data_IF_899301424350
#
_entry.id   IF_899301424350
#
_cell.length_a   1.000
_cell.length_b   1.000
_cell.length_c   1.000
_cell.angle_alpha   90.00
_cell.angle_beta   90.00
_cell.angle_gamma   90.00
#
_symmetry.space_group_name_H-M   'P 1'
#
loop_
_entity.id
_entity.type
_entity.pdbx_description
1 polymer ?
#
# COMPACT_ATOMS: atom_id res chain seq x y z
N UNK A 1 -3.34 17.08 20.73
CA UNK A 1 -2.72 16.58 19.75
C UNK A 1 -2.84 16.49 18.26
N UNK A 2 -3.83 16.72 18.22
CA UNK A 2 -4.11 16.88 16.30
C UNK A 2 -3.77 15.85 15.92
N UNK A 3 -3.55 14.52 16.01
CA UNK A 3 -3.29 13.36 15.47
C UNK A 3 -4.11 13.25 13.44
N UNK A 4 -3.38 13.07 12.78
CA UNK A 4 -4.25 12.93 11.82
C UNK A 4 -3.64 11.86 11.17
N UNK A 5 -3.82 10.79 9.92
CA UNK A 5 -3.27 9.82 9.16
C UNK A 5 -3.79 10.16 7.79
N UNK A 6 -3.13 10.86 6.96
CA UNK A 6 -2.46 10.46 5.90
C UNK A 6 -2.15 9.23 5.23
N UNK A 7 -2.87 8.54 4.25
CA UNK A 7 -2.71 7.76 3.74
C UNK A 7 -3.02 7.79 2.00
N UNK A 8 -3.15 6.65 1.55
CA UNK A 8 -3.07 5.98 -0.21
C UNK A 8 -4.17 5.75 -0.66
N UNK A 9 -4.65 5.56 -1.83
CA UNK A 9 -5.70 4.81 -2.38
C UNK A 9 -5.02 4.88 -3.65
N UNK A 10 -5.53 3.80 -4.74
CA UNK A 10 -5.69 3.96 -6.15
C UNK A 10 -4.18 3.70 -6.44
N UNK A 11 -3.29 2.55 -5.31
CA UNK A 11 -1.92 2.43 -5.73
C UNK A 11 -1.81 1.57 -6.54
N UNK A 12 -3.13 0.36 -7.00
CA UNK A 12 -2.72 -0.42 -8.11
C UNK A 12 -2.97 0.32 -9.55
N UNK A 13 -4.19 1.22 -9.23
CA UNK A 13 -4.17 1.74 -10.57
C UNK A 13 -2.74 2.80 -11.36
N UNK A 14 -1.85 3.34 -10.09
CA UNK A 14 -0.54 3.74 -10.24
C UNK A 14 0.42 2.73 -11.16
N UNK A 15 0.08 1.44 -10.26
CA UNK A 15 1.14 0.36 -10.90
C UNK A 15 0.44 0.60 -12.68
N UNK A 16 -1.10 0.09 -12.92
CA UNK A 16 -1.50 -0.48 -14.34
C UNK A 16 -1.01 0.66 -15.22
N UNK A 17 -0.77 2.25 -14.33
CA UNK A 17 -0.45 3.50 -15.50
C UNK A 17 0.95 3.20 -15.82
N UNK A 18 1.97 2.47 -15.42
CA UNK A 18 3.12 2.43 -15.51
C UNK A 18 3.66 1.25 -16.19
N UNK A 19 2.61 0.25 -16.66
CA UNK A 19 2.66 -1.42 -16.60
C UNK A 19 3.59 -2.41 -15.68
N UNK A 20 3.42 -1.64 -14.55
CA UNK A 20 4.17 -2.59 -13.26
C UNK A 20 3.39 -3.64 -12.47
N UNK A 21 3.74 -4.85 -13.12
CA UNK A 21 2.81 -6.08 -12.59
C UNK A 21 2.85 -6.00 -10.70
N UNK A 22 2.36 -6.04 -9.84
CA UNK A 22 2.31 -6.31 -8.63
C UNK A 22 2.94 -6.97 -8.16
N UNK A 23 3.45 -7.98 -8.87
CA UNK A 23 3.96 -9.37 -8.33
C UNK A 23 5.39 -8.97 -9.10
N UNK A 24 6.01 -7.68 -8.94
CA UNK A 24 7.62 -7.41 -8.96
C UNK A 24 8.15 -6.20 -7.91
N UNK A 25 9.68 -6.50 -8.02
CA UNK A 25 10.46 -5.92 -7.12
C UNK A 25 10.43 -4.29 -8.12
N UNK A 26 9.72 -4.05 -9.10
CA UNK A 26 9.07 -2.90 -9.54
C UNK A 26 8.45 -1.62 -8.57
N UNK A 27 7.53 -2.84 -8.39
CA UNK A 27 6.35 -2.43 -7.43
C UNK A 27 6.71 -1.83 -6.35
N UNK A 28 7.56 -2.84 -5.40
CA UNK A 28 8.18 -3.01 -4.20
C UNK A 28 8.90 -1.68 -4.10
N UNK A 29 9.83 -1.70 -4.96
CA UNK A 29 10.54 -0.09 -5.11
C UNK A 29 9.26 1.37 -5.24
N UNK A 30 8.53 0.96 -5.94
CA UNK A 30 7.36 2.07 -6.08
C UNK A 30 6.64 2.47 -4.72
N UNK A 31 6.50 1.20 -3.98
CA UNK A 31 5.65 1.34 -2.92
C UNK A 31 6.64 1.94 -1.84
N UNK A 32 8.15 2.04 -1.66
CA UNK A 32 8.74 2.37 -0.78
C UNK A 32 9.34 4.19 -1.33
N UNK A 33 9.55 4.38 -2.37
CA UNK A 33 9.59 5.97 -2.92
C UNK A 33 8.29 6.63 -3.02
N UNK A 34 7.51 6.25 -3.22
CA UNK A 34 6.53 6.99 -3.38
C UNK A 34 5.95 6.75 -2.02
N UNK A 35 6.18 6.17 -0.74
CA UNK A 35 5.26 6.28 0.55
C UNK A 35 6.56 7.40 1.52
N UNK A 36 7.67 7.25 0.77
CA UNK A 36 8.75 7.83 1.05
C UNK A 36 8.49 9.55 1.04
N UNK A 37 8.34 10.15 -0.13
CA UNK A 37 8.31 11.02 -0.70
C UNK A 37 6.87 12.11 -0.13
N UNK A 38 6.16 10.83 0.10
CA UNK A 38 4.52 11.11 0.89
C UNK A 38 4.55 11.45 2.39
N UNK A 39 5.48 10.43 2.90
CA UNK A 39 5.96 10.97 4.14
C UNK A 39 6.45 12.22 4.99
N UNK A 40 7.79 12.56 3.93
CA UNK A 40 8.76 13.58 3.90
C UNK A 40 7.97 14.71 4.32
N UNK A 41 7.34 14.82 2.77
CA UNK A 41 6.31 16.36 2.74
C UNK A 41 5.43 16.39 3.60
N UNK A 42 4.81 15.38 4.15
CA UNK A 42 3.60 15.36 5.40
C UNK A 42 4.32 15.71 6.12
N UNK A 43 5.29 15.37 7.04
CA UNK A 43 6.16 15.80 7.99
C UNK A 43 6.81 17.17 7.61
N UNK A 44 7.11 17.74 6.93
CA UNK A 44 7.70 18.34 6.53
C UNK A 44 6.69 19.89 6.66
N UNK A 45 5.58 19.72 5.91
CA UNK A 45 4.42 20.36 6.03
C UNK A 45 3.49 20.83 7.96
N UNK A 46 4.08 19.80 8.50
CA UNK A 46 3.52 19.28 9.82
C UNK A 46 4.44 20.82 10.69
N UNK A 47 6.06 20.73 10.39
CA UNK A 47 6.43 21.74 11.04
C UNK A 47 6.70 23.04 10.18
N UNK A 48 5.88 23.41 8.95
CA UNK A 48 5.71 24.75 8.68
C UNK A 48 4.36 25.45 9.18
N UNK A 49 3.47 24.37 9.13
CA UNK A 49 2.08 24.75 10.54
C UNK A 49 2.66 24.44 11.65
N UNK A 50 3.44 23.93 12.81
CA UNK A 50 3.89 24.58 14.15
C UNK A 50 4.45 25.71 14.13
N UNK A 51 5.31 25.97 13.24
CA UNK A 51 5.79 27.13 12.80
C UNK A 51 4.47 28.59 12.81
N UNK A 52 3.58 28.52 12.01
CA UNK A 52 2.71 29.38 11.93
C UNK A 52 1.61 29.41 13.23
N UNK A 53 1.08 28.38 13.62
CA UNK A 53 0.25 28.07 14.24
C UNK A 53 0.81 27.41 15.95
N UNK A 54 2.22 27.08 16.11
CA UNK A 54 2.42 26.62 17.43
C UNK A 54 2.84 24.93 16.99
N UNK A 55 3.29 24.27 18.01
CA UNK A 55 3.65 22.64 17.95
C UNK A 55 2.25 21.95 18.68
N UNK A 56 1.97 21.07 18.44
CA UNK A 56 0.95 20.65 19.56
C UNK A 56 1.36 20.19 20.72
N UNK A 57 0.70 20.37 21.82
CA UNK A 57 0.52 20.89 23.24
C UNK A 57 1.56 20.02 24.12
N UNK A 58 1.69 18.39 23.75
CA UNK A 58 2.51 17.56 24.36
C UNK A 58 3.86 16.81 23.38
N UNK A 59 3.77 18.14 22.88
CA UNK A 59 5.44 17.78 21.19
C UNK A 59 6.44 17.58 22.46
N UNK A 60 6.71 18.26 23.53
CA UNK A 60 7.53 18.38 24.74
C UNK A 60 7.90 16.78 25.43
N UNK A 61 9.39 16.05 25.33
CA UNK A 61 8.99 14.83 25.65
C UNK A 61 8.41 13.69 24.58
N UNK A 62 8.31 13.83 23.14
CA UNK A 62 7.31 12.93 22.54
C UNK A 62 8.90 12.47 21.50
N UNK A 63 8.42 11.71 20.62
CA UNK A 63 9.30 11.06 20.03
C UNK A 63 9.58 12.08 18.82
N UNK A 64 9.06 12.74 18.26
CA UNK A 64 9.22 13.71 17.64
C UNK A 64 10.63 14.59 18.20
N UNK A 65 10.29 15.49 19.71
CA UNK A 65 11.03 16.39 20.50
C UNK A 65 12.59 15.94 20.34
N UNK A 66 12.84 14.61 20.18
CA UNK A 66 13.66 13.41 20.61
C UNK A 66 14.60 13.30 19.30
N UNK A 67 13.92 14.45 18.10
CA UNK A 67 14.48 13.88 16.82
C UNK A 67 14.34 11.97 16.04
N UNK A 68 13.16 11.24 16.99
CA UNK A 68 12.87 10.40 16.20
C UNK A 68 11.77 10.30 15.43
N UNK A 69 12.30 10.00 13.87
CA UNK A 69 11.27 9.74 13.28
C UNK A 69 10.99 8.62 12.69
N UNK A 70 9.87 8.34 11.76
CA UNK A 70 9.09 7.28 11.55
C UNK A 70 10.12 5.94 11.63
N UNK A 71 11.05 6.36 10.53
CA UNK A 71 12.14 5.62 9.58
C UNK A 71 13.06 5.27 10.64
N UNK A 72 12.96 5.63 12.05
CA UNK A 72 14.27 5.63 13.21
C UNK A 72 13.41 4.00 14.07
N UNK A 73 12.02 4.12 13.69
CA UNK A 73 11.18 2.90 14.77
C UNK A 73 11.98 1.52 14.46
N UNK A 74 12.48 1.55 13.11
CA UNK A 74 13.16 0.15 12.70
C UNK A 74 14.40 -0.18 14.08
N UNK A 75 15.27 0.66 14.26
CA UNK A 75 16.32 0.72 15.43
C UNK A 75 15.44 0.73 16.72
N UNK A 76 14.58 1.27 17.66
CA UNK A 76 13.56 0.73 18.31
C UNK A 76 13.14 -0.88 18.53
N UNK A 77 12.67 -1.42 17.36
CA UNK A 77 12.47 -2.91 16.89
C UNK A 77 13.45 -3.69 17.28
N UNK A 78 14.24 -3.11 16.51
CA UNK A 78 15.34 -4.38 16.44
C UNK A 78 15.77 -4.15 18.08
N UNK A 79 16.23 -3.11 18.80
CA UNK A 79 16.79 -2.99 20.35
C UNK A 79 15.41 -4.20 21.20
N UNK A 80 14.36 -3.70 21.21
CA UNK A 80 13.25 -4.73 21.57
C UNK A 80 12.83 -6.20 20.93
N UNK A 81 13.37 -6.51 19.54
CA UNK A 81 12.77 -7.58 19.06
C UNK A 81 13.97 -8.76 19.47
N UNK A 82 15.63 -8.12 19.06
CA UNK A 82 16.74 -8.66 18.38
C UNK A 82 16.82 -8.02 16.79
N UNK A 83 18.18 -7.77 16.37
CA UNK A 83 18.18 -7.76 14.97
C UNK A 83 18.37 -8.98 13.90
N UNK A 84 18.46 -10.67 14.71
CA UNK A 84 18.07 -11.41 13.98
C UNK A 84 16.97 -11.73 13.50
N UNK A 85 15.30 -11.38 14.24
CA UNK A 85 14.70 -11.52 14.12
C UNK A 85 14.05 -10.52 13.44
N UNK A 86 15.24 -9.31 12.35
CA UNK A 86 14.21 -8.63 11.47
C UNK A 86 14.86 -8.12 9.92
N UNK A 87 14.51 -8.65 9.06
CA UNK A 87 14.86 -8.08 7.90
C UNK A 87 13.63 -6.95 7.38
N UNK A 88 14.04 -5.77 7.13
CA UNK A 88 13.93 -4.56 6.84
C UNK A 88 14.59 -3.68 6.37
N UNK A 89 13.73 -3.25 4.64
CA UNK A 89 14.91 -2.30 3.77
C UNK A 89 15.32 -1.35 4.92
N UNK A 90 16.32 -0.70 4.99
CA UNK A 90 16.85 0.66 5.56
C UNK A 90 17.08 1.64 4.69
N UNK A 91 17.43 1.81 3.51
CA UNK A 91 17.03 2.06 2.36
C UNK A 91 16.56 3.46 2.55
N UNK A 92 16.89 4.67 1.46
CA UNK A 92 16.43 6.15 1.89
C UNK A 92 16.79 7.33 0.95
N UNK A 93 16.21 8.09 -0.03
CA UNK A 93 16.61 8.37 -1.03
C UNK A 93 16.78 10.55 -0.50
N UNK A 94 16.01 10.80 0.53
CA UNK A 94 15.60 12.24 0.62
C UNK A 94 16.70 12.17 1.96
N UNK A 95 16.54 13.70 2.23
CA UNK A 95 17.35 14.43 3.41
C UNK A 95 16.98 14.30 4.42
N UNK A 96 16.35 12.47 5.38
CA UNK A 96 16.03 13.24 6.22
C UNK A 96 16.33 13.54 7.69
N UNK A 97 18.12 14.01 7.54
CA UNK A 97 18.70 14.81 8.59
C UNK A 97 18.35 16.19 8.61
N UNK A 98 18.35 16.75 7.32
CA UNK A 98 17.54 18.33 7.11
C UNK A 98 16.21 18.27 7.75
N UNK A 99 15.05 17.36 7.66
CA UNK A 99 13.87 16.73 8.22
C UNK A 99 13.88 16.83 9.78
N UNK A 100 15.16 16.29 10.43
CA UNK A 100 15.34 15.85 11.61
C UNK A 100 15.51 16.96 12.19
N UNK A 101 16.13 17.72 11.77
CA UNK A 101 16.41 19.19 12.65
C UNK A 101 15.68 20.08 12.31
N UNK A 102 14.75 20.48 11.62
CA UNK A 102 13.51 21.07 11.27
C UNK A 102 12.65 20.68 12.30
N UNK A 103 12.39 19.40 12.30
CA UNK A 103 11.08 18.93 13.62
C UNK A 103 11.86 19.18 14.69
N UNK A 104 12.86 18.98 15.43
CA UNK A 104 13.46 19.24 16.46
C UNK A 104 13.26 20.82 16.90
N UNK A 105 13.90 21.65 16.26
CA UNK A 105 13.64 23.29 15.96
C UNK A 105 12.51 23.80 16.29
N UNK A 106 11.88 23.57 14.86
CA UNK A 106 9.88 24.11 14.57
C UNK A 106 9.23 23.39 15.05
N UNK A 107 9.19 22.14 15.59
CA UNK A 107 7.87 21.48 16.63
C UNK A 107 7.12 20.54 14.82
N UNK A 108 5.99 20.07 15.74
CA UNK A 108 5.20 19.09 15.11
C UNK A 108 3.30 19.74 15.04
N UNK A 109 2.66 20.09 14.21
CA UNK A 109 1.84 20.58 14.75
C UNK A 109 0.87 19.71 14.72
N UNK A 110 1.12 18.78 14.36
CA UNK A 110 0.00 17.10 14.37
C UNK A 110 1.07 15.82 15.03
N UNK A 111 0.45 15.22 16.23
CA UNK A 111 1.24 14.05 17.19
C UNK A 111 1.01 12.91 16.09
N UNK A 112 0.89 12.98 14.97
CA UNK A 112 0.53 11.93 14.02
C UNK A 112 0.03 12.21 12.58
N UNK A 113 0.81 11.28 11.59
CA UNK A 113 0.80 12.49 10.46
C UNK A 113 0.20 11.19 9.61
N UNK A 114 1.03 10.13 9.08
CA UNK A 114 0.74 8.96 8.29
C UNK A 114 0.35 7.63 8.69
N UNK A 115 -1.16 7.27 8.25
CA UNK A 115 -1.76 5.64 8.71
C UNK A 115 -2.35 5.47 6.92
N UNK A 116 -2.42 4.54 6.80
CA UNK A 116 -3.05 3.92 5.30
C UNK A 116 -4.18 3.02 6.38
N UNK A 117 -5.62 3.78 5.42
CA UNK A 117 -6.77 3.74 5.81
C UNK A 117 -7.53 2.25 4.82
N UNK A 118 -8.65 1.47 5.23
CA UNK A 118 -8.83 0.32 4.07
C UNK A 118 -9.28 1.33 3.07
N UNK A 119 -9.86 2.90 3.22
CA UNK A 119 -10.83 3.09 2.12
C UNK A 119 -11.68 2.70 0.93
N UNK A 120 -12.25 1.16 1.60
CA UNK A 120 -13.79 0.62 1.09
C UNK A 120 -14.61 1.50 0.24
N UNK A 121 -14.96 2.72 0.90
CA UNK A 121 -16.14 3.61 0.61
C UNK A 121 -15.77 4.70 -0.45
N UNK A 122 -14.59 5.42 0.02
CA UNK A 122 -14.32 6.96 -0.45
C UNK A 122 -13.80 6.46 -1.70
N UNK A 123 -12.70 5.22 -1.78
CA UNK A 123 -12.22 4.62 -3.50
C UNK A 123 -13.05 4.79 -4.38
N UNK A 124 -14.46 4.43 -3.42
CA UNK A 124 -15.85 4.05 -5.35
C UNK A 124 -16.09 5.18 -4.85
N UNK A 125 -16.16 6.66 -4.09
CA UNK A 125 -16.44 7.92 -4.96
C UNK A 125 -15.59 8.80 -5.17
N UNK A 126 -13.96 7.84 -5.29
CA UNK A 126 -13.25 8.93 -5.98
C UNK A 126 -12.88 7.98 -7.46
N UNK A 127 -13.37 6.83 -7.42
CA UNK A 127 -13.40 6.36 -9.13
C UNK A 127 -11.73 5.67 -8.93
N UNK A 128 -11.30 5.08 -7.88
CA UNK A 128 -9.76 4.78 -7.89
C UNK A 128 -9.80 3.46 -7.26
N UNK A 129 -9.04 2.82 -7.37
CA UNK A 129 -8.79 1.20 -6.43
C UNK A 129 -8.48 1.34 -5.29
N UNK A 130 -9.04 0.54 -4.20
CA UNK A 130 -8.82 0.33 -2.77
C UNK A 130 -7.19 1.05 -2.27
N UNK A 131 -7.09 1.90 -1.55
CA UNK A 131 -5.86 1.87 -0.57
C UNK A 131 -4.63 1.45 -0.95
N UNK A 132 -3.65 0.12 -0.68
CA UNK A 132 -3.13 -0.74 -1.60
C UNK A 132 -3.17 -2.17 -1.95
N UNK A 133 -4.13 -2.45 -2.20
CA UNK A 133 -4.85 -3.66 -2.36
C UNK A 133 -4.25 -3.85 -3.69
N UNK A 134 -4.14 -5.20 -3.76
CA UNK A 134 -4.24 -5.54 -5.59
C UNK A 134 -5.43 -5.69 -5.90
N UNK A 135 -5.88 -5.67 -7.05
CA UNK A 135 -7.53 -5.47 -7.56
C UNK A 135 -8.02 -6.85 -7.34
N UNK A 136 -8.92 -6.96 -6.21
CA UNK A 136 -9.97 -8.23 -6.11
C UNK A 136 -10.24 -9.02 -7.52
N UNK A 137 -10.70 -8.83 -8.22
CA UNK A 137 -10.94 -8.81 -9.51
C UNK A 137 -11.71 -7.83 -10.56
N UNK A 138 -11.04 -8.29 -12.28
CA UNK A 138 -11.21 -7.47 -13.46
C UNK A 138 -12.82 -7.53 -13.83
N UNK A 139 -13.54 -8.58 -13.45
CA UNK A 139 -14.85 -8.02 -13.73
C UNK A 139 -15.99 -8.96 -12.66
N UNK A 140 -17.03 -8.17 -11.79
CA UNK A 140 -17.71 -8.83 -10.73
C UNK A 140 -19.19 -7.69 -11.20
N UNK A 141 -19.83 -8.85 -10.56
CA UNK A 141 -21.02 -7.56 -10.14
C UNK A 141 -21.20 -7.14 -8.44
N UNK A 142 -21.72 -5.79 -8.74
CA UNK A 142 -21.56 -5.02 -7.29
C UNK A 142 -23.38 -4.53 -7.30
N UNK A 143 -23.61 -5.59 -6.09
CA UNK A 143 -25.08 -5.35 -5.57
C UNK A 143 -25.03 -4.57 -4.54
N UNK A 144 -26.40 -3.40 -4.53
CA UNK A 144 -27.11 -2.61 -3.88
C UNK A 144 -28.13 -2.48 -3.74
N UNK A 145 -28.65 -1.54 -3.00
CA UNK A 145 -30.26 -0.94 -2.36
C UNK A 145 -31.26 -0.15 -4.04
N UNK A 146 -30.00 0.04 -4.84
CA UNK A 146 -30.40 0.48 -6.27
C UNK A 146 -30.33 -0.54 -7.26
N UNK A 147 -29.88 -2.02 -6.78
CA UNK A 147 -29.67 -2.69 -7.90
C UNK A 147 -28.30 -3.41 -8.15
N UNK A 148 -28.19 -4.49 -9.59
CA UNK A 148 -27.08 -4.79 -9.95
C UNK A 148 -26.12 -4.20 -10.98
N UNK A 149 -24.72 -4.09 -10.61
CA UNK A 149 -24.19 -3.08 -11.44
C UNK A 149 -22.73 -4.19 -11.84
N UNK A 150 -22.62 -4.48 -12.97
CA UNK A 150 -21.11 -4.98 -13.45
C UNK A 150 -19.75 -4.04 -13.65
N UNK A 151 -19.18 -4.15 -12.91
CA UNK A 151 -17.86 -3.52 -12.79
C UNK A 151 -16.48 -4.32 -13.82
N UNK A 152 -15.92 -3.25 -14.64
CA UNK A 152 -14.72 -4.03 -15.38
C UNK A 152 -13.72 -3.64 -14.63
N UNK A 153 -12.65 -3.65 -14.66
CA UNK A 153 -11.34 -3.17 -15.04
C UNK A 153 -11.11 -2.29 -15.92
N UNK A 154 -11.26 -1.18 -16.10
CA UNK A 154 -11.01 0.00 -16.87
C UNK A 154 -9.54 0.07 -17.57
N UNK A 155 -8.58 -0.21 -16.89
CA UNK A 155 -7.18 -0.25 -16.96
C UNK A 155 -6.64 -1.62 -18.37
N UNK A 156 -7.73 -2.66 -17.80
CA UNK A 156 -7.88 -3.99 -18.70
C UNK A 156 -8.31 -4.00 -19.62
N UNK A 157 -9.58 -2.65 -19.50
CA UNK A 157 -10.28 -3.32 -21.14
C UNK A 157 -9.50 -2.31 -21.83
N UNK A 158 -8.99 -1.30 -21.39
CA UNK A 158 -7.99 -0.17 -22.27
C UNK A 158 -7.00 -0.73 -23.01
N UNK A 159 -6.37 -1.74 -21.97
CA UNK A 159 -4.99 -2.57 -22.84
C UNK A 159 -5.65 -3.57 -23.82
N UNK A 160 -6.78 -4.63 -23.51
CA UNK A 160 -7.21 -5.34 -24.18
C UNK A 160 -7.73 -4.51 -25.87
N UNK A 161 -8.30 -3.37 -25.81
CA UNK A 161 -8.85 -2.88 -27.00
C UNK A 161 -7.36 -2.40 -27.83
N UNK A 162 -6.16 -1.70 -27.44
CA UNK A 162 -4.92 -1.52 -27.65
C UNK A 162 -4.18 -2.52 -28.64
N UNK A 163 -4.62 -4.13 -28.02
CA UNK A 163 -4.44 -5.54 -28.47
C UNK A 163 -5.37 -6.13 -29.33
N UNK A 164 -6.63 -5.20 -29.50
CA UNK A 164 -7.26 -5.49 -30.93
C UNK A 164 -8.29 -6.96 -30.15
N UNK A 165 -7.86 -7.28 -28.72
CA UNK A 165 -8.62 -8.23 -28.33
C UNK A 165 -10.00 -8.11 -27.45
N UNK A 166 -10.52 -6.93 -27.14
CA UNK A 166 -11.88 -6.68 -26.72
C UNK A 166 -13.03 -6.81 -28.10
N UNK A 167 -13.47 -8.43 -27.81
CA UNK A 167 -14.37 -8.41 -28.23
C UNK A 167 -15.62 -9.66 -26.95
N UNK A 168 -16.43 -9.53 -28.01
CA UNK A 168 -17.71 -10.54 -27.09
C UNK A 168 -16.85 -11.94 -26.63
N UNK A 169 -16.28 -12.88 -27.44
CA UNK A 169 -15.62 -13.69 -26.65
C UNK A 169 -15.10 -13.26 -26.02
N UNK A 170 -14.38 -12.42 -25.65
CA UNK A 170 -13.64 -11.94 -24.82
C UNK A 170 -14.15 -11.61 -23.42
N UNK A 171 -15.63 -10.94 -23.49
CA UNK A 171 -15.98 -10.35 -22.51
C UNK A 171 -17.07 -11.97 -22.10
N UNK A 172 -16.99 -12.81 -22.61
CA UNK A 172 -17.82 -13.83 -22.26
C UNK A 172 -16.66 -15.17 -21.58
N UNK A 173 -15.18 -15.15 -21.93
CA UNK A 173 -14.08 -15.48 -21.22
C UNK A 173 -14.03 -15.28 -19.85
N UNK A 174 -13.77 -13.64 -19.63
CA UNK A 174 -13.79 -12.63 -18.23
C UNK A 174 -14.89 -13.15 -17.48
N UNK A 175 -16.56 -13.22 -18.03
CA UNK A 175 -17.69 -13.94 -17.03
C UNK A 175 -17.30 -15.23 -16.74
N UNK A 176 -16.83 -16.57 -17.36
CA UNK A 176 -16.62 -17.85 -17.39
C UNK A 176 -15.67 -17.68 -16.02
N UNK A 177 -14.40 -17.23 -16.37
CA UNK A 177 -13.50 -16.95 -15.54
C UNK A 177 -12.95 -16.03 -14.25
N UNK A 178 -14.50 -15.85 -13.51
CA UNK A 178 -14.63 -14.78 -13.38
C UNK A 178 -13.77 -13.24 -12.47
N UNK A 179 -13.08 -12.84 -14.12
CA UNK A 179 -12.32 -12.03 -14.22
C UNK A 179 -10.85 -12.16 -14.39
N UNK A 180 -10.82 -13.32 -14.04
CA UNK A 180 -9.05 -13.82 -13.93
C UNK A 180 -8.92 -13.92 -15.26
N UNK A 181 -7.36 -13.34 -15.65
CA UNK A 181 -6.87 -13.76 -16.97
C UNK A 181 -6.10 -14.78 -17.02
N UNK A 182 -5.67 -15.85 -16.37
CA UNK A 182 -4.33 -17.26 -15.89
C UNK A 182 -5.20 -18.17 -17.16
N UNK A 183 -6.33 -18.95 -17.46
CA UNK A 183 -6.34 -19.40 -18.07
C UNK A 183 -7.10 -19.27 -19.97
N UNK A 184 -6.73 -17.59 -19.76
CA UNK A 184 -7.74 -17.07 -21.50
C UNK A 184 -6.44 -17.67 -22.41
N UNK A 185 -5.64 -18.33 -23.09
CA UNK A 185 -5.06 -18.43 -23.82
C UNK A 185 -4.61 -17.40 -24.84
N UNK A 186 -5.67 -16.29 -25.48
CA UNK A 186 -5.52 -14.90 -26.15
C UNK A 186 -4.64 -14.33 -25.55
N UNK A 187 -4.59 -14.03 -24.35
CA UNK A 187 -3.96 -13.03 -23.76
C UNK A 187 -2.85 -13.28 -23.25
N UNK A 188 -1.59 -12.17 -23.28
CA UNK A 188 -0.42 -12.44 -23.72
C UNK A 188 0.26 -12.45 -21.89
N UNK A 189 1.41 -13.34 -21.87
CA UNK A 189 1.72 -13.60 -20.47
C UNK A 189 1.90 -12.10 -19.65
N UNK A 190 2.70 -11.25 -20.19
CA UNK A 190 3.03 -9.95 -19.49
C UNK A 190 1.68 -9.56 -18.78
N UNK A 191 0.42 -9.14 -19.95
CA UNK A 191 -0.76 -8.91 -19.64
C UNK A 191 -1.59 -9.76 -18.95
N UNK A 192 -1.18 -10.26 -18.57
CA UNK A 192 -1.72 -11.63 -17.45
C UNK A 192 -1.20 -11.31 -16.14
N UNK A 193 0.11 -11.10 -15.73
CA UNK A 193 0.51 -10.86 -14.42
C UNK A 193 0.67 -9.56 -14.58
N UNK A 194 0.49 -8.09 -15.57
CA UNK A 194 -0.26 -7.20 -14.87
C UNK A 194 -1.88 -6.71 -14.45
N UNK A 195 -2.45 -7.68 -14.64
CA UNK A 195 -3.87 -7.94 -14.19
C UNK A 195 -4.33 -9.00 -13.20
N UNK A 196 -3.06 -9.57 -12.75
CA UNK A 196 -3.57 -10.59 -11.96
C UNK A 196 -4.08 -10.14 -10.44
N UNK A 197 -4.90 -11.20 -9.95
CA UNK A 197 -6.43 -11.27 -9.41
C UNK A 197 -5.58 -10.65 -8.13
N UNK A 198 -6.48 -10.34 -6.89
CA UNK A 198 -5.61 -10.48 -5.78
C UNK A 198 -5.29 -11.55 -5.24
N UNK A 199 -5.91 -12.84 -5.59
CA UNK A 199 -5.99 -14.30 -4.75
C UNK A 199 -4.48 -14.78 -5.97
N UNK A 200 -4.31 -14.67 -7.02
CA UNK A 200 -3.08 -14.62 -7.62
C UNK A 200 -2.10 -14.49 -7.68
N UNK A 201 -1.82 -13.27 -6.39
CA UNK A 201 -0.68 -12.10 -5.98
C UNK A 201 0.11 -12.90 -5.15
N UNK A 202 1.44 -13.24 -5.28
CA UNK A 202 1.85 -13.96 -4.16
C UNK A 202 1.80 -13.26 -3.04
N UNK A 203 1.31 -14.03 -1.93
CA UNK A 203 1.66 -13.04 -0.80
C UNK A 203 2.92 -12.39 0.16
N UNK A 204 4.12 -13.06 -0.60
CA UNK A 204 5.11 -12.06 -0.21
C UNK A 204 5.56 -10.90 -0.97
N UNK A 205 4.77 -10.24 -1.75
CA UNK A 205 5.09 -9.27 -2.83
C UNK A 205 4.05 -8.29 -1.86
N UNK A 206 2.64 -9.25 -1.64
CA UNK A 206 2.19 -7.76 -0.79
C UNK A 206 2.78 -7.54 0.92
N UNK A 207 3.24 -8.70 1.63
CA UNK A 207 4.06 -8.16 2.79
C UNK A 207 5.39 -7.06 2.33
N UNK A 208 6.11 -7.62 1.16
CA UNK A 208 7.08 -7.14 1.29
C UNK A 208 6.77 -5.20 0.70
N UNK A 209 5.92 -5.21 -0.34
CA UNK A 209 5.72 -3.71 -0.52
C UNK A 209 5.14 -3.17 0.68
N UNK A 210 4.37 -3.66 1.48
CA UNK A 210 4.00 -2.81 3.31
C UNK A 210 5.21 -3.08 4.08
N UNK A 211 6.06 -3.83 4.07
CA UNK A 211 7.33 -3.89 4.86
C UNK A 211 8.42 -2.25 4.58
N UNK A 212 8.18 -2.17 3.10
CA UNK A 212 9.18 -1.18 2.33
C UNK A 212 8.24 0.39 3.06
N UNK A 213 6.47 0.27 2.82
CA UNK A 213 5.80 1.32 3.31
C UNK A 213 5.94 1.69 5.01
N UNK A 214 6.66 0.52 5.63
CA UNK A 214 6.22 0.70 7.21
C UNK A 214 6.84 1.75 8.18
N UNK A 215 8.24 1.28 7.59
CA UNK A 215 9.30 2.34 7.78
C UNK A 215 9.32 4.01 7.93
N UNK A 216 8.07 4.34 6.79
CA UNK A 216 7.82 5.34 6.60
C UNK A 216 6.50 6.21 7.77
N UNK A 217 5.54 5.35 8.06
CA UNK A 217 4.24 5.25 8.62
C UNK A 217 4.36 5.12 10.02
N UNK A 218 4.13 6.63 10.96
CA UNK A 218 4.23 6.45 12.52
C UNK A 218 3.25 5.95 13.11
N UNK A 219 2.10 5.84 11.76
CA UNK A 219 0.95 4.80 12.54
C UNK A 219 1.04 3.64 11.99
N UNK A 220 -0.44 2.60 11.68
CA UNK A 220 -0.38 1.70 11.10
C UNK A 220 -0.86 1.73 9.70
N UNK A 221 -0.60 0.56 9.12
CA UNK A 221 -1.40 0.06 7.70
C UNK A 221 -2.32 -0.94 7.83
N UNK A 222 -3.56 -0.75 7.40
CA UNK A 222 -4.38 -1.46 7.07
C UNK A 222 -4.12 -2.64 5.92
N UNK A 223 -3.30 -3.78 6.26
CA UNK A 223 -2.64 -4.56 5.06
C UNK A 223 -3.75 -5.78 5.37
N UNK A 224 -4.84 -6.25 4.27
CA UNK A 224 -5.16 -7.13 3.70
C UNK A 224 -4.70 -8.28 3.06
N UNK A 225 -4.09 -9.35 3.56
CA UNK A 225 -3.52 -10.90 2.98
C UNK A 225 -4.27 -11.19 2.15
N UNK A 226 -4.30 -12.37 1.17
CA UNK A 226 -5.31 -12.89 0.11
C UNK A 226 -4.58 -14.11 0.08
N UNK A 227 -4.89 -15.50 0.41
CA UNK A 227 -5.22 -16.67 0.43
C UNK A 227 -5.27 -17.56 -0.28
N UNK A 228 -6.10 -18.02 -1.77
CA UNK A 228 -6.57 -18.67 -2.66
C UNK A 228 -6.77 -19.64 -2.02
N UNK A 229 -5.84 -20.62 -1.54
CA UNK A 229 -5.82 -22.10 -1.28
C UNK A 229 -5.45 -22.25 0.10
N UNK A 230 -6.29 -21.53 1.47
CA UNK A 230 -5.76 -21.71 2.70
C UNK A 230 -5.29 -22.56 3.06
N UNK A 231 -4.15 -23.02 3.42
CA UNK A 231 -3.69 -24.29 4.89
C UNK A 231 -2.91 -23.28 5.70
N UNK A 232 -2.71 -24.13 7.18
CA UNK A 232 -2.07 -23.50 8.01
C UNK A 232 -0.65 -23.41 7.98
N UNK A 233 0.06 -23.96 6.73
CA UNK A 233 1.36 -23.97 6.54
C UNK A 233 1.49 -22.61 5.72
N UNK A 234 0.54 -22.06 4.83
CA UNK A 234 0.38 -20.94 4.32
C UNK A 234 0.36 -19.64 5.41
N UNK A 235 -0.24 -19.94 5.99
CA UNK A 235 -1.04 -19.09 6.93
C UNK A 235 0.20 -18.80 7.62
N UNK A 236 0.88 -19.60 8.70
CA UNK A 236 1.75 -19.60 9.38
C UNK A 236 3.12 -18.98 8.41
N UNK A 237 3.34 -19.14 7.75
CA UNK A 237 4.56 -18.80 6.53
C UNK A 237 4.18 -17.02 6.65
N UNK A 238 3.44 -16.72 5.81
CA UNK A 238 3.07 -15.27 5.70
C UNK A 238 2.74 -14.78 6.75
N UNK A 239 2.29 -14.83 7.88
CA UNK A 239 2.30 -14.32 9.15
C UNK A 239 3.93 -14.04 9.74
N UNK A 240 4.52 -15.29 9.91
CA UNK A 240 5.86 -15.15 10.14
C UNK A 240 6.97 -13.92 9.21
N UNK A 241 6.59 -14.23 8.00
CA UNK A 241 7.03 -13.20 6.97
C UNK A 241 6.67 -11.48 7.57
N UNK A 242 5.95 -11.75 7.47
CA UNK A 242 4.76 -10.22 7.79
C UNK A 242 5.64 -9.80 9.26
N UNK A 243 5.69 -10.64 10.01
CA UNK A 243 6.36 -10.47 11.44
C UNK A 243 7.90 -10.06 11.36
N UNK A 244 8.72 -10.80 10.82
CA UNK A 244 10.30 -10.30 10.45
C UNK A 244 10.86 -8.94 9.67
N UNK A 245 9.03 -8.75 8.38
CA UNK A 245 9.56 -7.56 7.85
C UNK A 245 9.08 -6.47 8.51
N UNK A 246 9.21 -6.17 9.85
CA UNK A 246 9.03 -5.20 10.49
C UNK A 246 7.43 -4.77 10.76
N UNK A 247 6.33 -5.53 10.27
CA UNK A 247 4.76 -5.01 10.25
C UNK A 247 4.08 -4.79 11.82
N UNK A 248 3.74 -3.24 11.92
CA UNK A 248 3.09 -3.42 13.11
C UNK A 248 2.07 -3.67 13.20
N UNK A 249 1.13 -3.98 11.82
CA UNK A 249 -0.23 -4.96 12.09
C UNK A 249 -0.44 -5.19 10.44
N UNK A 250 -1.71 -6.40 10.32
CA UNK A 250 -2.40 -6.94 9.07
C UNK A 250 -3.68 -6.52 9.56
N UNK A 251 -4.35 -6.98 8.54
CA UNK A 251 -6.14 -6.58 8.96
C UNK A 251 -7.23 -7.42 8.62
N UNK A 252 -7.54 -7.72 7.07
CA UNK A 252 -8.15 -8.93 7.09
C UNK A 252 -7.19 -10.00 6.22
N UNK A 253 -8.25 -11.26 6.36
CA UNK A 253 -7.40 -12.76 5.94
C UNK A 253 -8.67 -13.08 4.72
#
# INVERSE_FOLDING_TARGET
HRPIGLGLMGFQDALYLQDIPYCSDEAVEFADKSMELISYSAIYASTELAKERGAYESFEGSLWSKGILPKDSIDILSENRGSEYLNVDRSETLDWETLRKKVIKDGMRNSNVMAIAPTATISNITGVTQSIEPTYQNLYVKSNLSGEFTIVNPHLVRKLKELDLWDDVMINDLKYFEGSLSEISRIPDDVKKLFSTAFEVEPKYIVESASRRQKWIDQAQSLNLYIGNADGKKLDITYRMAWYSGLKTTYYL
#
